data_IF_212647131549
#
_entry.id   IF_212647131549
#
_cell.length_a   1.000
_cell.length_b   1.000
_cell.length_c   1.000
_cell.angle_alpha   90.00
_cell.angle_beta   90.00
_cell.angle_gamma   90.00
#
_symmetry.space_group_name_H-M   'P 1'
#
loop_
_entity.id
_entity.type
_entity.pdbx_description
1 polymer ?
#
# COMPACT_ATOMS: atom_id res chain seq x y z
N UNK A 1 20.13 26.29 -15.32
CA UNK A 1 19.85 25.13 -14.60
C UNK A 1 18.91 24.93 -13.37
N UNK A 2 17.88 24.47 -13.14
CA UNK A 2 16.62 24.49 -12.48
C UNK A 2 17.41 23.44 -11.13
N UNK A 3 17.58 24.12 -10.19
CA UNK A 3 17.25 23.02 -8.82
C UNK A 3 15.88 22.33 -8.39
N UNK A 4 16.06 20.97 -7.93
CA UNK A 4 15.21 20.30 -7.59
C UNK A 4 14.33 20.66 -6.46
N UNK A 5 12.93 20.87 -6.17
CA UNK A 5 12.96 21.74 -4.85
C UNK A 5 12.10 20.59 -3.83
N UNK A 6 12.76 19.32 -3.60
CA UNK A 6 12.39 18.51 -2.93
C UNK A 6 13.75 17.83 -2.30
N UNK A 7 13.73 18.61 -0.89
CA UNK A 7 15.05 18.17 -0.08
C UNK A 7 14.00 17.92 1.40
N UNK A 8 13.62 16.80 2.20
CA UNK A 8 12.96 16.19 3.22
C UNK A 8 13.33 17.27 4.67
N UNK A 9 11.84 18.18 4.80
CA UNK A 9 12.09 18.70 6.43
C UNK A 9 11.73 17.77 7.40
N UNK A 10 13.27 17.12 7.96
CA UNK A 10 12.83 16.55 9.23
C UNK A 10 14.66 16.78 10.04
N UNK A 11 14.45 18.45 10.16
CA UNK A 11 15.48 18.27 11.37
C UNK A 11 15.14 19.22 12.57
N UNK A 12 14.86 18.92 13.81
CA UNK A 12 14.62 19.89 14.93
C UNK A 12 13.78 20.35 15.43
N UNK A 13 12.89 19.88 16.33
CA UNK A 13 11.89 20.40 16.78
C UNK A 13 12.04 19.83 18.50
N UNK A 14 12.17 20.48 19.16
CA UNK A 14 12.41 20.51 20.61
C UNK A 14 11.47 20.11 21.68
N UNK A 15 10.76 19.63 21.89
CA UNK A 15 9.96 19.51 23.26
C UNK A 15 10.20 18.35 24.35
N UNK A 16 10.27 19.13 25.31
CA UNK A 16 10.59 18.46 26.31
C UNK A 16 8.97 18.37 27.34
N UNK A 17 8.98 17.28 27.44
CA UNK A 17 7.97 16.44 28.38
C UNK A 17 8.24 15.83 29.43
N UNK A 18 7.88 15.70 30.02
CA UNK A 18 8.21 14.95 31.57
C UNK A 18 8.58 13.61 31.68
N UNK A 19 9.97 13.43 32.12
CA UNK A 19 9.77 11.86 32.17
C UNK A 19 9.34 11.09 33.27
N UNK A 20 8.28 10.06 32.59
CA UNK A 20 7.94 8.69 33.08
C UNK A 20 9.31 8.05 33.07
N UNK A 21 9.48 7.25 33.88
CA UNK A 21 11.12 6.36 34.06
C UNK A 21 10.52 4.96 33.96
N UNK A 22 10.18 4.81 32.15
CA UNK A 22 10.64 3.93 31.22
C UNK A 22 11.88 3.58 30.86
N UNK A 23 12.23 2.16 32.03
CA UNK A 23 13.39 1.70 32.35
C UNK A 23 13.80 1.25 29.95
N UNK A 24 15.14 2.16 30.13
CA UNK A 24 15.72 2.32 28.81
C UNK A 24 16.23 0.06 28.42
N UNK A 25 15.81 -0.13 27.51
CA UNK A 25 15.73 -1.45 27.12
C UNK A 25 17.61 -1.73 26.74
N UNK A 26 17.66 -2.62 27.02
CA UNK A 26 19.76 -3.06 26.53
C UNK A 26 19.92 -2.67 24.92
N UNK A 27 20.81 -2.14 24.52
CA UNK A 27 21.13 -2.53 23.38
C UNK A 27 21.05 -3.66 22.89
N UNK A 28 21.00 -4.36 21.19
CA UNK A 28 20.90 -5.75 20.79
C UNK A 28 22.05 -6.70 21.39
N UNK A 29 23.30 -5.88 21.37
CA UNK A 29 24.62 -6.28 21.71
C UNK A 29 24.20 -7.15 23.58
N UNK A 30 24.08 -6.10 24.41
CA UNK A 30 23.74 -6.23 25.87
C UNK A 30 23.09 -7.34 26.23
N UNK A 31 21.70 -7.49 25.12
CA UNK A 31 20.65 -8.58 25.03
C UNK A 31 21.09 -9.82 24.23
N UNK A 32 21.72 -9.86 23.67
CA UNK A 32 23.06 -11.26 23.04
C UNK A 32 23.25 -11.71 24.43
N UNK A 33 24.42 -10.87 24.88
CA UNK A 33 25.26 -11.12 26.02
C UNK A 33 24.55 -11.83 27.16
N UNK A 34 22.93 -10.85 27.50
CA UNK A 34 22.10 -11.90 28.80
C UNK A 34 21.89 -13.23 28.67
N UNK A 35 21.51 -13.24 26.77
CA UNK A 35 21.04 -14.75 26.61
C UNK A 35 22.06 -15.29 26.52
N UNK A 36 23.00 -15.23 26.12
CA UNK A 36 24.64 -16.45 25.76
C UNK A 36 24.54 -16.76 27.50
N UNK A 37 24.95 -15.64 28.63
CA UNK A 37 25.61 -16.04 29.46
C UNK A 37 23.97 -16.88 30.44
N UNK A 38 22.95 -16.22 29.84
CA UNK A 38 21.59 -17.11 31.42
C UNK A 38 21.81 -18.66 31.39
N UNK A 39 21.41 -19.14 32.30
CA UNK A 39 21.14 -20.54 32.72
C UNK A 39 19.66 -20.50 32.73
N UNK A 40 18.89 -19.98 32.35
CA UNK A 40 17.47 -20.01 32.07
C UNK A 40 17.34 -21.72 31.38
N UNK A 41 16.44 -22.03 31.49
CA UNK A 41 15.91 -23.39 30.51
C UNK A 41 15.62 -22.99 29.07
N UNK A 42 15.79 -23.47 28.09
CA UNK A 42 15.09 -23.14 26.75
C UNK A 42 13.98 -22.08 26.42
N UNK A 43 13.06 -22.91 26.80
CA UNK A 43 11.63 -22.24 26.73
C UNK A 43 11.21 -20.99 27.70
N UNK A 44 11.84 -20.09 28.91
CA UNK A 44 12.64 -19.42 29.06
C UNK A 44 13.28 -18.27 28.10
N UNK A 45 14.35 -18.51 27.65
CA UNK A 45 15.15 -17.76 26.44
C UNK A 45 14.59 -17.66 25.19
N UNK A 46 13.71 -18.58 25.01
CA UNK A 46 12.63 -18.45 23.56
C UNK A 46 11.75 -17.07 23.98
N UNK A 47 11.06 -17.31 24.89
CA UNK A 47 9.79 -16.20 25.69
C UNK A 47 10.54 -14.69 25.75
N UNK A 48 11.65 -14.47 26.25
CA UNK A 48 12.96 -13.28 26.61
C UNK A 48 12.95 -12.93 24.81
N UNK A 49 13.63 -13.84 23.99
CA UNK A 49 13.98 -13.40 22.65
C UNK A 49 12.51 -12.97 22.08
N UNK A 50 11.36 -14.01 22.00
CA UNK A 50 10.10 -12.93 21.39
C UNK A 50 9.53 -12.12 21.87
N UNK A 51 9.92 -11.62 23.70
CA UNK A 51 9.52 -10.54 24.20
C UNK A 51 10.32 -9.38 23.13
N UNK A 52 11.66 -9.81 23.36
CA UNK A 52 12.95 -8.41 22.69
C UNK A 52 12.56 -8.43 21.25
N UNK A 53 11.85 -9.07 20.56
CA UNK A 53 11.63 -8.68 19.29
C UNK A 53 10.25 -8.25 18.66
N UNK A 54 9.23 -8.60 19.75
CA UNK A 54 7.91 -7.66 19.54
C UNK A 54 7.87 -6.48 20.15
N UNK A 55 9.21 -6.07 20.67
CA UNK A 55 9.20 -4.65 20.94
C UNK A 55 8.85 -3.87 19.49
N UNK A 56 8.38 -2.66 19.96
CA UNK A 56 8.00 -1.77 18.49
C UNK A 56 9.38 -1.16 17.72
N UNK A 57 10.20 -1.06 19.11
CA UNK A 57 11.78 -0.54 18.91
C UNK A 57 12.60 -1.23 17.91
N UNK A 58 12.19 -2.30 17.84
CA UNK A 58 12.84 -3.69 17.13
C UNK A 58 12.76 -4.31 15.47
N UNK A 59 11.31 -3.72 15.71
CA UNK A 59 11.06 -4.37 14.69
C UNK A 59 11.65 -5.14 12.99
N UNK A 60 12.68 -3.81 12.92
CA UNK A 60 13.62 -3.99 11.80
C UNK A 60 14.39 -5.36 12.05
N UNK A 61 14.45 -5.79 13.55
CA UNK A 61 15.32 -7.12 13.50
C UNK A 61 14.54 -8.54 13.04
N UNK A 62 13.23 -8.43 13.11
CA UNK A 62 12.69 -9.50 12.20
C UNK A 62 13.20 -10.12 10.91
N UNK A 63 13.91 -9.48 10.30
CA UNK A 63 14.33 -10.10 8.92
C UNK A 63 16.02 -10.31 9.25
N UNK A 64 16.42 -10.43 10.33
CA UNK A 64 17.61 -11.34 10.81
C UNK A 64 17.32 -12.04 11.76
N UNK A 65 15.93 -12.96 11.96
CA UNK A 65 16.18 -13.48 12.96
C UNK A 65 17.23 -15.31 12.53
N UNK A 66 17.11 -15.57 11.38
CA UNK A 66 17.94 -16.32 11.02
C UNK A 66 19.47 -16.48 11.39
N UNK A 67 20.16 -15.04 11.40
CA UNK A 67 21.23 -14.67 12.40
C UNK A 67 21.37 -14.25 14.03
N UNK A 68 20.03 -14.25 14.11
CA UNK A 68 20.07 -14.55 15.68
C UNK A 68 20.23 -16.17 16.06
N UNK A 69 19.54 -16.90 15.24
CA UNK A 69 19.55 -18.59 15.41
C UNK A 69 20.85 -19.37 15.47
N UNK A 70 21.76 -18.60 14.51
CA UNK A 70 22.67 -19.42 14.02
C UNK A 70 23.65 -18.39 15.33
N UNK A 71 23.97 -17.18 15.79
CA UNK A 71 24.31 -16.73 17.13
C UNK A 71 24.30 -17.34 18.41
N UNK A 72 22.71 -18.30 18.15
CA UNK A 72 22.52 -18.59 19.51
C UNK A 72 22.84 -20.00 19.86
N UNK A 73 23.54 -20.52 18.52
CA UNK A 73 24.01 -22.16 18.42
C UNK A 73 22.28 -23.11 18.86
N UNK A 74 21.36 -22.43 18.05
CA UNK A 74 20.08 -23.23 18.41
C UNK A 74 19.64 -24.33 17.37
N UNK A 75 20.91 -25.11 17.11
CA UNK A 75 20.20 -26.46 16.55
C UNK A 75 18.69 -27.48 16.56
N UNK A 76 17.72 -26.76 16.19
CA UNK A 76 16.32 -27.64 16.76
C UNK A 76 16.50 -29.02 15.69
N UNK A 77 16.52 -29.69 16.07
CA UNK A 77 16.43 -31.48 15.33
C UNK A 77 14.99 -31.55 14.67
N UNK A 78 13.82 -31.03 15.27
CA UNK A 78 12.86 -30.52 14.93
C UNK A 78 12.43 -28.65 15.00
N UNK A 79 11.98 -27.88 14.31
CA UNK A 79 11.72 -26.58 14.68
C UNK A 79 10.22 -26.69 14.85
N UNK A 80 9.90 -26.14 16.01
CA UNK A 80 8.37 -25.59 16.17
C UNK A 80 8.01 -24.96 14.79
N UNK A 81 6.89 -25.26 14.29
CA UNK A 81 6.30 -25.14 12.78
C UNK A 81 6.08 -23.57 13.63
N UNK A 82 7.01 -22.40 13.44
CA UNK A 82 6.66 -21.21 13.30
C UNK A 82 5.89 -20.76 12.44
N UNK A 83 4.58 -19.96 12.49
CA UNK A 83 3.67 -19.60 11.58
C UNK A 83 4.58 -19.17 10.66
N UNK A 84 4.63 -19.28 9.24
CA UNK A 84 6.08 -19.07 8.42
C UNK A 84 5.28 -17.05 8.31
N UNK A 85 6.22 -16.48 8.82
CA UNK A 85 5.71 -14.78 8.24
C UNK A 85 5.47 -14.93 7.22
N UNK A 86 4.21 -14.17 7.00
CA UNK A 86 3.84 -13.63 5.52
C UNK A 86 3.36 -15.04 4.58
N UNK A 87 2.65 -15.96 4.59
CA UNK A 87 2.55 -17.10 3.63
C UNK A 87 1.73 -16.56 2.55
N UNK A 88 2.01 -16.97 1.47
CA UNK A 88 1.16 -17.00 -0.03
C UNK A 88 0.05 -17.16 0.53
N UNK A 89 -0.94 -16.04 0.08
CA UNK A 89 -2.52 -15.57 0.73
C UNK A 89 -3.03 -16.76 -0.52
N UNK A 90 -2.87 -17.60 -1.40
CA UNK A 90 -3.61 -18.95 -2.34
C UNK A 90 -3.39 -20.25 -1.65
N UNK A 91 -2.16 -20.50 -1.70
CA UNK A 91 -1.60 -21.81 -1.09
C UNK A 91 -0.99 -21.88 0.01
N UNK A 92 -0.54 -21.06 1.16
CA UNK A 92 -0.16 -20.54 2.68
C UNK A 92 1.77 -21.24 2.37
N UNK A 93 2.02 -21.21 1.10
CA UNK A 93 3.67 -21.39 1.35
C UNK A 93 4.33 -20.31 1.36
N UNK A 94 5.46 -20.78 1.95
CA UNK A 94 6.47 -19.56 2.12
C UNK A 94 6.74 -18.56 0.50
N UNK A 95 6.38 -16.85 0.73
CA UNK A 95 7.28 -16.31 -0.56
C UNK A 95 8.31 -16.44 -0.28
N UNK A 96 9.03 -15.64 -1.63
CA UNK A 96 11.01 -15.56 -2.05
C UNK A 96 10.79 -14.26 -1.86
N UNK A 97 9.88 -13.17 -1.90
CA UNK A 97 10.23 -12.09 -1.89
C UNK A 97 9.32 -11.10 -0.99
N UNK A 98 10.18 -10.03 -0.17
CA UNK A 98 9.31 -9.79 1.12
C UNK A 98 8.46 -8.88 0.10
N UNK A 99 7.27 -8.29 0.52
CA UNK A 99 5.92 -7.38 -0.35
C UNK A 99 5.17 -8.28 -0.75
N UNK A 100 5.43 -9.41 -1.47
CA UNK A 100 4.35 -10.08 -2.48
C UNK A 100 3.65 -10.44 -1.18
N UNK A 101 2.08 -10.85 -1.82
CA UNK A 101 0.98 -11.76 -1.10
C UNK A 101 1.00 -13.19 -2.06
N UNK A 102 1.37 -13.36 -3.26
CA UNK A 102 1.38 -14.32 -3.82
C UNK A 102 3.01 -15.22 -4.01
N UNK A 103 3.23 -16.59 -3.90
CA UNK A 103 4.28 -17.17 -4.63
C UNK A 103 4.16 -17.07 -6.23
N UNK A 104 5.85 -16.80 -6.55
CA UNK A 104 5.36 -17.13 -8.12
C UNK A 104 4.42 -18.00 -9.09
N UNK A 105 4.27 -18.96 -8.68
CA UNK A 105 3.35 -20.15 -9.31
C UNK A 105 1.76 -19.79 -8.77
N UNK A 106 1.05 -19.08 -7.99
CA UNK A 106 0.28 -18.11 -7.30
C UNK A 106 -0.21 -17.25 -7.79
N UNK A 107 0.55 -16.29 -8.09
CA UNK A 107 0.85 -14.88 -9.37
C UNK A 107 0.49 -15.30 -10.57
N UNK A 108 1.24 -16.42 -11.22
CA UNK A 108 0.45 -16.65 -12.40
C UNK A 108 -0.85 -17.20 -12.08
N UNK A 109 -1.38 -17.85 -11.74
CA UNK A 109 -2.84 -18.83 -11.39
C UNK A 109 -3.90 -17.56 -10.98
N UNK A 110 -3.28 -17.20 -10.25
CA UNK A 110 -4.46 -15.56 -9.74
C UNK A 110 -4.44 -14.83 -10.99
N UNK A 111 -3.85 -14.07 -11.72
CA UNK A 111 -3.72 -13.72 -12.77
C UNK A 111 -4.73 -14.45 -13.86
N UNK A 112 -4.96 -15.46 -14.06
CA UNK A 112 -5.48 -16.46 -14.73
C UNK A 112 -6.85 -16.20 -14.40
N UNK A 113 -7.15 -16.26 -12.76
CA UNK A 113 -8.45 -16.63 -12.12
C UNK A 113 -9.07 -15.12 -11.87
N UNK A 114 -8.24 -13.54 -12.55
CA UNK A 114 -8.81 -12.45 -12.05
C UNK A 114 -9.81 -12.09 -13.58
N UNK A 115 -10.80 -10.92 -13.12
CA UNK A 115 -10.34 -9.93 -11.86
C UNK A 115 -11.67 -11.22 -10.59
N UNK A 116 -10.25 -10.60 -9.63
CA UNK A 116 -11.03 -11.08 -8.24
C UNK A 116 -10.47 -10.48 -6.83
N UNK A 117 -11.11 -10.68 -5.91
CA UNK A 117 -10.34 -10.09 -4.61
C UNK A 117 -10.01 -11.78 -3.85
N UNK A 118 -8.89 -11.67 -2.85
CA UNK A 118 -8.18 -12.08 -2.11
C UNK A 118 -8.77 -11.54 -0.63
N UNK A 119 -9.25 -11.86 -0.21
CA UNK A 119 -8.97 -11.83 1.76
C UNK A 119 -7.50 -11.76 2.10
N UNK A 120 -6.95 -10.50 2.76
CA UNK A 120 -5.73 -10.42 3.44
C UNK A 120 -6.40 -10.81 5.40
N UNK A 121 -5.91 -11.48 5.43
CA UNK A 121 -5.68 -11.88 6.87
C UNK A 121 -5.03 -10.96 8.15
N UNK A 122 -5.95 -10.59 8.92
CA UNK A 122 -5.31 -9.73 9.92
C UNK A 122 -4.02 -9.77 10.48
N UNK A 123 -3.56 -11.02 10.34
CA UNK A 123 -2.10 -11.32 10.76
C UNK A 123 -1.38 -11.42 9.54
N UNK A 124 -1.35 -11.31 8.32
CA UNK A 124 -0.68 -10.70 6.99
C UNK A 124 0.10 -9.35 6.76
N UNK A 125 1.54 -9.42 6.78
CA UNK A 125 2.22 -8.31 6.46
C UNK A 125 1.28 -7.20 5.96
N UNK A 126 1.01 -7.81 4.58
CA UNK A 126 0.73 -6.65 3.81
C UNK A 126 -0.72 -6.20 4.64
N UNK A 127 -1.73 -6.80 4.97
CA UNK A 127 -2.71 -5.94 6.17
C UNK A 127 -2.14 -4.76 6.99
N UNK A 128 -1.52 -4.99 7.70
CA UNK A 128 -0.65 -4.29 8.61
C UNK A 128 -0.16 -2.79 7.47
N UNK A 129 0.77 -2.97 6.30
CA UNK A 129 1.13 -2.12 5.27
C UNK A 129 0.26 -1.47 4.66
N UNK A 130 -0.83 -2.12 4.31
CA UNK A 130 -1.85 -1.68 3.79
C UNK A 130 -2.62 -0.79 4.67
N UNK A 131 -3.15 -0.89 5.71
CA UNK A 131 -3.80 -0.10 7.28
C UNK A 131 -2.76 0.74 7.40
N UNK A 132 -1.32 0.61 7.31
CA UNK A 132 -0.46 1.87 7.99
C UNK A 132 -0.78 2.99 6.65
N UNK A 133 -0.54 2.77 5.35
CA UNK A 133 -0.74 3.12 4.24
C UNK A 133 -1.87 4.48 3.68
N UNK A 134 -2.77 3.34 4.41
CA UNK A 134 -4.63 3.96 4.05
C UNK A 134 -4.49 5.01 5.81
N UNK A 135 -3.86 4.76 6.81
CA UNK A 135 -4.21 5.67 7.80
C UNK A 135 -3.23 6.63 7.47
N UNK A 136 -1.82 6.79 7.10
CA UNK A 136 -1.39 7.98 6.58
C UNK A 136 -2.04 8.68 5.79
N UNK A 137 -2.52 7.98 4.39
CA UNK A 137 -3.36 9.08 3.67
C UNK A 137 -4.56 9.46 4.12
N UNK A 138 -5.27 9.33 4.96
CA UNK A 138 -6.09 10.12 6.02
C UNK A 138 -5.55 11.40 6.71
N UNK A 139 -4.28 11.34 6.85
CA UNK A 139 -3.62 12.66 7.33
C UNK A 139 -4.32 13.08 8.34
N UNK A 140 -5.28 14.39 8.48
CA UNK A 140 -5.77 14.91 9.77
C UNK A 140 -7.21 14.42 9.84
N UNK A 141 -7.73 13.74 8.94
CA UNK A 141 -9.10 13.52 8.80
C UNK A 141 -9.19 12.40 9.47
N UNK A 142 -10.24 12.00 10.30
CA UNK A 142 -10.44 10.85 11.00
C UNK A 142 -10.07 9.55 10.04
N UNK A 143 -9.62 8.94 10.81
CA UNK A 143 -9.49 7.35 9.77
C UNK A 143 -10.54 6.19 10.11
N UNK A 144 -11.34 6.22 9.00
CA UNK A 144 -12.38 4.98 9.16
C UNK A 144 -11.77 4.08 9.79
N UNK A 145 -13.34 3.19 10.42
CA UNK A 145 -13.11 2.01 10.87
C UNK A 145 -12.40 0.83 9.85
N UNK A 146 -11.64 0.34 9.73
CA UNK A 146 -10.77 -0.84 8.80
C UNK A 146 -11.43 -2.23 9.23
N UNK A 147 -12.45 -2.71 8.37
CA UNK A 147 -13.25 -3.75 8.76
C UNK A 147 -12.41 -4.88 7.75
N UNK A 148 -12.28 -4.58 6.73
CA UNK A 148 -11.26 -5.94 5.68
C UNK A 148 -10.66 -5.17 4.57
N UNK A 149 -9.50 -6.22 4.39
CA UNK A 149 -8.57 -5.66 3.37
C UNK A 149 -8.67 -6.64 2.10
N UNK A 150 -8.77 -6.65 1.15
CA UNK A 150 -7.87 -7.09 -0.27
C UNK A 150 -7.26 -7.14 -0.68
N UNK A 151 -6.33 -7.86 -1.52
CA UNK A 151 -5.68 -8.13 -2.38
C UNK A 151 -6.65 -7.78 -3.66
N UNK A 152 -6.49 -7.35 -4.36
CA UNK A 152 -6.95 -7.13 -5.61
C UNK A 152 -6.52 -7.91 -6.47
N UNK A 153 -7.12 -9.12 -7.18
CA UNK A 153 -6.45 -9.69 -8.78
C UNK A 153 -6.53 -9.03 -10.06
N UNK A 154 -5.57 -8.07 -10.50
CA UNK A 154 -6.39 -7.76 -11.52
C UNK A 154 -5.91 -8.85 -12.92
N UNK A 155 -6.92 -8.63 -13.95
CA UNK A 155 -6.79 -9.40 -15.11
C UNK A 155 -5.37 -9.47 -15.70
N UNK A 156 -4.95 -10.43 -16.20
CA UNK A 156 -3.72 -10.39 -17.23
C UNK A 156 -3.58 -9.41 -18.41
N UNK A 157 -5.16 -8.70 -18.58
CA UNK A 157 -4.89 -7.61 -20.14
C UNK A 157 -4.74 -6.44 -18.85
N UNK A 158 -5.50 -6.50 -17.91
CA UNK A 158 -4.96 -4.90 -17.13
C UNK A 158 -3.25 -5.07 -17.03
N UNK A 159 -3.23 -6.31 -16.42
CA UNK A 159 -1.42 -6.20 -15.99
C UNK A 159 -0.81 -6.14 -16.37
N UNK A 160 -0.43 -6.49 -18.39
CA UNK A 160 -0.37 -6.35 -19.42
C UNK A 160 -0.05 -4.63 -19.62
N UNK A 161 -0.74 -4.10 -20.06
CA UNK A 161 -0.98 -2.74 -20.33
C UNK A 161 -0.19 -2.10 -19.33
N UNK A 162 -0.42 -2.72 -17.59
CA UNK A 162 -0.05 -1.30 -17.21
C UNK A 162 1.72 -1.79 -17.14
N UNK A 163 2.21 -3.12 -17.26
CA UNK A 163 3.66 -3.10 -17.61
C UNK A 163 4.19 -2.68 -18.66
N UNK A 164 3.29 -2.67 -19.69
CA UNK A 164 3.56 -1.61 -21.53
C UNK A 164 3.65 -0.66 -21.32
N UNK A 165 3.14 0.06 -20.33
CA UNK A 165 3.24 1.56 -20.06
C UNK A 165 4.23 1.88 -19.38
N UNK A 166 4.57 1.60 -18.34
CA UNK A 166 5.26 1.49 -17.36
C UNK A 166 7.14 0.84 -18.23
N UNK A 167 7.44 -0.29 -19.13
CA UNK A 167 8.15 -0.24 -19.63
C UNK A 167 8.67 0.78 -21.19
N UNK A 168 7.36 1.43 -21.62
CA UNK A 168 7.00 2.24 -22.48
C UNK A 168 7.95 3.97 -21.77
N UNK A 169 7.91 4.16 -20.76
CA UNK A 169 8.40 5.28 -19.96
C UNK A 169 9.59 5.08 -19.39
N UNK A 170 10.23 3.85 -19.49
CA UNK A 170 11.28 3.70 -18.67
C UNK A 170 12.54 3.27 -20.21
N UNK A 171 12.22 2.95 -21.36
CA UNK A 171 11.93 3.11 -23.15
C UNK A 171 12.90 4.97 -22.98
N UNK A 172 12.09 5.48 -22.62
CA UNK A 172 12.03 7.12 -22.99
C UNK A 172 12.80 7.98 -21.85
N UNK A 173 13.35 6.87 -21.10
CA UNK A 173 14.44 7.93 -19.91
C UNK A 173 13.69 8.20 -18.91
N UNK A 174 11.78 8.23 -18.72
CA UNK A 174 11.23 8.99 -17.85
C UNK A 174 10.84 8.50 -16.76
N UNK A 175 11.04 7.53 -16.36
CA UNK A 175 11.31 6.91 -14.73
C UNK A 175 12.88 7.12 -13.90
N UNK A 176 14.00 7.52 -14.70
CA UNK A 176 14.96 7.74 -14.23
C UNK A 176 15.04 8.98 -13.50
N UNK A 177 15.11 9.20 -12.19
CA UNK A 177 15.39 10.80 -11.89
C UNK A 177 13.89 10.63 -10.27
N UNK A 178 13.35 10.05 -9.62
CA UNK A 178 12.85 10.60 -8.74
C UNK A 178 11.41 9.49 -8.40
N UNK A 179 10.44 9.45 -7.61
CA UNK A 179 9.55 8.84 -7.20
C UNK A 179 8.50 8.80 -8.36
N UNK A 180 8.62 8.11 -9.41
CA UNK A 180 7.53 8.36 -10.62
C UNK A 180 6.52 6.89 -10.18
N UNK A 181 7.00 6.27 -9.50
CA UNK A 181 5.36 5.28 -8.56
C UNK A 181 5.30 5.87 -7.58
N UNK A 182 3.97 6.08 -7.82
CA UNK A 182 3.23 6.39 -6.43
C UNK A 182 2.50 5.65 -6.03
N UNK A 183 1.78 5.66 -4.86
CA UNK A 183 0.53 4.93 -3.77
C UNK A 183 -0.42 6.31 -3.87
N UNK A 184 -1.32 5.91 -4.80
CA UNK A 184 -2.52 6.62 -4.95
C UNK A 184 -3.80 6.08 -4.46
N UNK A 185 -4.97 6.70 -4.03
CA UNK A 185 -6.49 6.42 -3.27
C UNK A 185 -7.17 6.72 -4.34
N UNK A 186 -8.23 5.78 -4.65
CA UNK A 186 -9.73 6.02 -5.21
C UNK A 186 -10.70 5.30 -4.08
N UNK A 187 -11.57 6.49 -3.86
CA UNK A 187 -12.77 5.77 -3.10
C UNK A 187 -14.08 6.01 -3.20
N UNK A 188 -14.84 5.39 -3.48
CA UNK A 188 -16.40 5.43 -3.54
C UNK A 188 -17.56 4.41 -2.73
N UNK A 189 -18.40 4.46 -2.87
CA UNK A 189 -20.21 4.11 -2.04
C UNK A 189 -19.94 2.79 -2.16
N UNK A 190 -20.42 2.10 -1.29
CA UNK A 190 -20.28 0.81 -1.72
C UNK A 190 -21.89 0.26 -1.93
N UNK A 191 -22.34 0.49 -3.15
CA UNK A 191 -23.61 -0.06 -4.17
C UNK A 191 -23.77 -1.38 -4.11
N UNK A 192 -23.01 -2.18 -3.85
CA UNK A 192 -23.17 -3.76 -4.08
C UNK A 192 -23.39 -4.76 -3.11
N UNK A 193 -23.31 -4.51 -2.00
CA UNK A 193 -23.04 -4.87 -0.63
C UNK A 193 -21.68 -5.47 -0.47
N UNK A 194 -20.27 -5.46 -1.30
CA UNK A 194 -19.56 -6.12 -1.81
C UNK A 194 -19.01 -5.72 0.02
N UNK A 195 -18.50 -7.01 1.06
CA UNK A 195 -18.08 -7.21 2.28
C UNK A 195 -19.10 -7.40 3.00
N UNK A 196 -20.39 -6.88 3.22
CA UNK A 196 -21.70 -6.93 3.56
C UNK A 196 -21.78 -8.53 3.25
N UNK A 197 -22.08 -9.22 4.87
CA UNK A 197 -22.64 -10.69 5.00
C UNK A 197 -21.63 -11.97 4.07
N UNK A 198 -20.06 -11.40 4.18
CA UNK A 198 -19.02 -12.70 3.57
C UNK A 198 -19.20 -12.47 2.04
N UNK A 199 -20.40 -11.32 1.05
CA UNK A 199 -20.30 -11.33 -0.20
C UNK A 199 -18.67 -10.70 -0.55
N UNK A 200 -17.91 -11.60 -1.30
CA UNK A 200 -16.74 -11.60 -1.76
C UNK A 200 -16.55 -10.94 -3.22
N UNK A 201 -18.04 -11.13 -4.32
CA UNK A 201 -18.25 -11.30 -4.94
C UNK A 201 -18.14 -10.17 -6.39
N UNK A 202 -17.58 -10.07 -7.17
CA UNK A 202 -17.64 -8.86 -8.17
C UNK A 202 -18.84 -9.15 -8.72
N UNK A 203 -19.50 -7.67 -8.66
CA UNK A 203 -20.70 -7.82 -9.47
C UNK A 203 -20.45 -6.96 -10.77
N UNK A 204 -21.45 -7.40 -11.78
CA UNK A 204 -22.03 -7.39 -12.88
C UNK A 204 -22.61 -5.44 -12.99
N UNK A 205 -22.73 -5.31 -12.06
CA UNK A 205 -23.32 -4.03 -12.66
C UNK A 205 -22.37 -2.38 -13.10
N UNK A 206 -22.28 -2.02 -13.56
CA UNK A 206 -21.81 -0.52 -14.62
C UNK A 206 -21.80 0.44 -13.14
N UNK A 207 -22.41 1.04 -12.64
CA UNK A 207 -22.73 1.44 -11.55
C UNK A 207 -21.96 1.32 -10.32
N UNK A 208 -21.40 0.49 -9.73
CA UNK A 208 -20.18 -0.38 -9.20
C UNK A 208 -18.88 -0.23 -9.27
N UNK A 209 -18.68 1.09 -8.93
CA UNK A 209 -17.03 2.08 -9.07
C UNK A 209 -16.37 0.75 -8.92
N UNK A 210 -16.18 -0.02 -7.65
CA UNK A 210 -15.41 -1.26 -7.44
C UNK A 210 -15.10 -2.45 -7.99
N UNK A 211 -16.65 -2.86 -8.58
CA UNK A 211 -16.17 -4.15 -9.50
C UNK A 211 -15.98 -3.33 -10.78
N UNK A 212 -16.47 -2.70 -10.67
CA UNK A 212 -15.53 -1.61 -12.49
C UNK A 212 -14.17 -1.77 -12.58
N UNK A 213 -13.51 -0.97 -11.68
CA UNK A 213 -12.68 -0.91 -11.35
C UNK A 213 -11.86 -2.25 -11.16
N UNK A 214 -11.74 -3.43 -10.64
CA UNK A 214 -11.91 -4.54 -10.87
C UNK A 214 -11.32 -5.17 -12.30
N UNK A 215 -12.60 -5.06 -12.70
CA UNK A 215 -13.01 -6.19 -13.76
C UNK A 215 -12.44 -5.23 -15.05
N UNK A 216 -12.19 -4.17 -14.98
CA UNK A 216 -11.81 -3.25 -16.37
C UNK A 216 -10.44 -2.01 -16.03
N UNK A 217 -10.28 -1.91 -14.82
CA UNK A 217 -9.24 -0.89 -14.39
C UNK A 217 -10.21 0.46 -14.89
N UNK A 218 -9.58 1.12 -14.55
CA UNK A 218 -10.56 2.60 -15.13
C UNK A 218 -10.93 2.98 -16.70
N UNK A 219 -11.10 2.12 -17.30
CA UNK A 219 -11.46 1.69 -18.35
C UNK A 219 -13.36 2.98 -18.42
N UNK A 220 -13.95 2.25 -17.38
CA UNK A 220 -15.62 2.60 -17.34
C UNK A 220 -15.36 4.13 -16.98
N UNK A 221 -14.49 4.89 -16.77
CA UNK A 221 -14.69 6.06 -15.68
C UNK A 221 -14.88 7.21 -16.79
N UNK A 222 -16.10 7.12 -17.40
CA UNK A 222 -16.75 7.51 -18.58
C UNK A 222 -16.26 9.39 -18.07
N UNK A 223 -17.03 9.97 -17.12
CA UNK A 223 -16.79 10.96 -16.79
C UNK A 223 -16.06 12.02 -17.35
N UNK A 224 -14.53 11.54 -16.59
CA UNK A 224 -13.21 11.84 -16.68
C UNK A 224 -12.43 11.57 -18.01
N UNK A 225 -12.60 10.62 -18.75
CA UNK A 225 -12.96 10.18 -19.66
C UNK A 225 -13.39 11.00 -20.84
N UNK A 226 -14.42 11.25 -20.79
CA UNK A 226 -15.44 11.67 -22.06
C UNK A 226 -14.35 13.44 -22.00
N UNK A 227 -14.45 14.11 -20.76
CA UNK A 227 -13.89 15.26 -21.01
C UNK A 227 -12.13 15.24 -21.23
N UNK A 228 -11.43 14.68 -20.64
CA UNK A 228 -9.99 14.32 -20.87
C UNK A 228 -9.11 12.86 -21.61
N UNK A 229 -9.87 12.79 -21.98
CA UNK A 229 -9.66 11.45 -23.07
C UNK A 229 -9.19 10.01 -22.62
N UNK A 230 -7.76 9.61 -22.21
CA UNK A 230 -7.25 8.23 -21.60
C UNK A 230 -7.42 8.56 -20.30
N UNK A 231 -7.05 10.00 -19.66
CA UNK A 231 -6.71 10.21 -18.27
C UNK A 231 -7.80 10.18 -17.13
N UNK A 232 -7.67 9.98 -16.19
CA UNK A 232 -8.52 9.64 -14.83
C UNK A 232 -7.79 10.30 -13.40
N UNK A 233 -8.91 10.94 -12.69
CA UNK A 233 -7.78 11.56 -11.35
C UNK A 233 -7.98 10.65 -10.61
N UNK A 234 -6.90 10.65 -9.94
CA UNK A 234 -6.90 9.54 -9.31
C UNK A 234 -6.31 10.46 -7.79
N UNK A 235 -6.25 10.32 -6.37
CA UNK A 235 -6.04 11.36 -5.23
C UNK A 235 -4.75 10.48 -4.28
N UNK A 236 -3.84 11.63 -3.43
CA UNK A 236 -3.05 10.96 -2.66
C UNK A 236 -3.74 10.79 -1.20
N UNK A 237 -5.05 11.08 -1.03
CA UNK A 237 -5.83 10.95 0.15
C UNK A 237 -7.09 10.12 -0.46
N UNK A 238 -7.57 9.22 0.28
CA UNK A 238 -8.66 9.04 0.39
C UNK A 238 -10.08 9.75 0.50
N UNK A 239 -10.71 10.76 -0.53
CA UNK A 239 -11.70 11.85 -0.46
C UNK A 239 -12.42 11.91 0.74
N UNK A 240 -12.96 12.26 1.96
CA UNK A 240 -13.81 12.02 2.74
C UNK A 240 -15.38 12.24 2.10
N UNK A 241 -15.33 13.20 1.13
CA UNK A 241 -16.57 13.55 0.77
C UNK A 241 -17.06 12.54 -0.28
N UNK A 242 -16.02 11.52 -0.18
CA UNK A 242 -17.41 10.29 -0.68
C UNK A 242 -17.20 9.12 -0.09
N UNK A 243 -17.50 9.32 1.52
CA UNK A 243 -17.65 8.84 2.46
C UNK A 243 -18.79 9.71 3.57
N UNK A 244 -19.34 10.47 2.63
CA UNK A 244 -20.57 11.30 3.28
C UNK A 244 -21.84 10.19 3.53
N UNK A 245 -21.82 9.50 2.91
CA UNK A 245 -23.48 8.38 3.09
C UNK A 245 -23.35 7.61 4.02
N UNK A 246 -24.12 7.46 4.98
CA UNK A 246 -24.39 6.20 5.85
C UNK A 246 -23.55 4.77 4.88
N UNK A 247 -23.21 4.02 5.74
CA UNK A 247 -22.78 2.55 5.51
C UNK A 247 -21.28 2.29 4.94
N UNK A 248 -20.92 1.17 4.40
CA UNK A 248 -19.89 0.81 4.20
C UNK A 248 -19.14 1.50 2.61
N UNK A 249 -17.95 2.09 3.27
CA UNK A 249 -16.71 2.61 2.05
C UNK A 249 -16.11 1.83 1.72
N UNK A 250 -15.39 2.38 0.64
CA UNK A 250 -14.78 1.33 0.35
C UNK A 250 -13.58 2.40 -0.67
N UNK A 251 -12.30 2.21 -0.22
CA UNK A 251 -10.96 2.44 -0.90
C UNK A 251 -10.04 1.66 -1.70
N UNK A 252 -9.54 2.35 -3.33
CA UNK A 252 -8.86 1.32 -3.67
C UNK A 252 -7.56 1.74 -3.43
N UNK A 253 -6.82 1.35 -3.30
CA UNK A 253 -5.41 1.14 -3.45
C UNK A 253 -4.63 0.90 -4.48
N UNK A 254 -3.84 2.09 -5.22
CA UNK A 254 -3.77 1.69 -7.05
C UNK A 254 -1.94 2.66 -6.95
N UNK A 255 -1.47 0.85 -7.47
CA UNK A 255 0.46 1.67 -7.58
C UNK A 255 -0.04 2.32 -8.98
N UNK A 256 0.50 3.38 -9.11
CA UNK A 256 0.85 4.55 -10.37
C UNK A 256 1.90 4.93 -10.86
N UNK A 257 1.86 4.61 -12.19
CA UNK A 257 3.50 5.19 -12.46
C UNK A 257 3.13 6.45 -13.64
N UNK A 258 3.21 7.42 -12.83
CA UNK A 258 3.05 8.95 -13.52
C UNK A 258 4.32 9.38 -14.43
N UNK A 259 5.63 8.74 -14.24
CA UNK A 259 6.24 9.26 -15.50
C UNK A 259 6.86 10.83 -15.62
N UNK A 260 6.83 11.88 -16.45
CA UNK A 260 7.26 13.03 -16.33
C UNK A 260 6.31 13.60 -15.93
N UNK A 261 5.63 14.16 -14.79
CA UNK A 261 4.75 15.33 -14.28
C UNK A 261 4.41 16.89 -14.45
N UNK A 262 3.92 17.32 -14.99
CA UNK A 262 3.77 18.96 -14.16
C UNK A 262 2.60 19.24 -13.53
N UNK A 263 2.68 20.37 -12.93
CA UNK A 263 2.03 20.82 -12.14
C UNK A 263 1.14 21.82 -12.66
N UNK A 264 -0.44 21.76 -12.62
CA UNK A 264 -1.24 22.76 -12.54
C UNK A 264 -2.10 23.81 -11.52
N UNK A 265 -2.21 24.21 -11.59
CA UNK A 265 -3.31 25.03 -10.56
C UNK A 265 -4.74 24.29 -10.43
N UNK A 266 -5.31 24.32 -11.24
CA UNK A 266 -6.58 23.93 -11.19
C UNK A 266 -6.71 22.67 -12.76
N UNK A 267 -7.65 22.03 -12.80
CA UNK A 267 -8.17 20.93 -13.94
C UNK A 267 -8.06 21.95 -15.17
N UNK A 268 -9.29 23.13 -15.50
CA UNK A 268 -9.14 23.71 -16.45
C UNK A 268 -8.05 24.24 -17.17
N UNK A 269 -6.79 24.23 -16.37
CA UNK A 269 -5.15 24.55 -16.92
C UNK A 269 -4.77 23.12 -17.83
N UNK A 270 -5.28 22.29 -17.96
CA UNK A 270 -4.98 21.22 -18.13
C UNK A 270 -5.79 21.28 -19.97
N UNK A 271 -4.97 21.06 -20.72
CA UNK A 271 -4.83 20.84 -22.33
C UNK A 271 -4.62 19.54 -23.09
N UNK A 272 -5.27 19.75 -23.91
CA UNK A 272 -4.45 18.12 -25.17
C UNK A 272 -2.85 18.27 -25.29
N UNK A 273 -2.29 19.72 -25.33
CA UNK A 273 -0.86 20.08 -25.22
C UNK A 273 -0.19 19.58 -23.76
N UNK A 274 -0.51 19.90 -22.71
CA UNK A 274 -0.63 19.41 -21.41
C UNK A 274 0.28 18.33 -21.92
N UNK A 275 0.24 16.99 -22.36
CA UNK A 275 1.03 16.22 -22.22
C UNK A 275 1.63 15.55 -23.63
N UNK A 276 1.89 16.58 -24.44
CA UNK A 276 2.74 16.46 -25.59
C UNK A 276 4.07 16.32 -25.08
N UNK A 277 4.46 16.79 -23.33
CA UNK A 277 5.52 16.30 -23.27
C UNK A 277 5.93 15.86 -21.48
N UNK A 278 4.65 15.83 -21.15
CA UNK A 278 4.12 15.20 -19.99
C UNK A 278 3.39 14.06 -19.83
N UNK A 279 3.45 13.10 -19.15
CA UNK A 279 3.05 12.16 -18.88
C UNK A 279 1.76 11.98 -17.67
N UNK A 280 1.85 12.83 -16.69
CA UNK A 280 0.88 12.91 -15.90
C UNK A 280 0.76 14.76 -15.43
N UNK A 281 -0.19 15.14 -14.95
CA UNK A 281 -0.41 15.99 -14.38
C UNK A 281 -1.33 16.24 -12.88
N UNK A 282 -0.18 16.98 -12.13
CA UNK A 282 -0.84 17.01 -10.71
C UNK A 282 -1.37 18.22 -10.40
N UNK A 283 -2.75 18.13 -9.99
CA UNK A 283 -3.61 19.39 -9.80
C UNK A 283 -3.43 19.60 -8.22
N UNK A 284 -2.42 20.62 -7.77
CA UNK A 284 -2.79 21.62 -6.34
C UNK A 284 -4.03 22.42 -5.99
N UNK A 285 -4.92 21.56 -5.63
CA UNK A 285 -6.19 22.55 -5.45
C UNK A 285 -5.97 23.24 -4.12
N UNK A 286 -5.71 25.05 -4.69
CA UNK A 286 -5.88 26.09 -4.42
C UNK A 286 -7.06 26.06 -2.76
N UNK A 287 -6.80 26.63 -1.76
CA UNK A 287 -6.89 27.20 -0.55
C UNK A 287 -8.45 26.39 0.04
N UNK A 288 -8.83 25.18 -0.11
CA UNK A 288 -9.70 24.01 0.97
C UNK A 288 -8.58 23.85 2.27
N UNK A 289 -8.78 24.64 3.05
CA UNK A 289 -8.56 24.65 4.39
C UNK A 289 -8.33 23.46 5.43
N UNK A 290 -8.78 22.51 4.75
CA UNK A 290 -9.08 21.03 5.71
C UNK A 290 -8.70 20.24 4.54
N UNK A 291 -7.85 20.74 3.33
CA UNK A 291 -7.51 19.50 2.68
C UNK A 291 -6.30 20.13 1.96
N UNK A 292 -5.41 20.34 3.07
CA UNK A 292 -4.31 21.31 2.50
C UNK A 292 -2.85 20.27 1.93
N UNK A 293 -3.22 19.26 1.11
CA UNK A 293 -2.50 19.01 0.38
C UNK A 293 -3.36 17.49 -0.15
N UNK A 294 -4.34 17.59 -0.87
CA UNK A 294 -5.36 17.50 -1.95
C UNK A 294 -4.82 17.36 -2.39
N UNK A 295 -3.84 16.57 -3.54
CA UNK A 295 -3.15 16.32 -4.60
C UNK A 295 -4.23 15.19 -5.37
N UNK A 296 -4.58 15.88 -6.77
CA UNK A 296 -5.23 14.58 -7.69
C UNK A 296 -3.75 14.95 -8.61
N UNK A 297 -4.10 13.76 -9.30
CA UNK A 297 -2.88 12.86 -10.59
C UNK A 297 -4.25 13.08 -11.76
N UNK A 298 -3.76 13.59 -12.27
CA UNK A 298 -4.53 13.43 -14.20
C UNK A 298 -3.88 12.73 -14.38
N UNK A 299 -3.33 11.45 -14.88
CA UNK A 299 -2.76 10.27 -15.37
C UNK A 299 -3.46 9.52 -16.66
N UNK A 300 -2.58 8.42 -17.96
CA UNK A 300 -3.34 7.73 -18.31
C UNK A 300 -3.95 6.66 -17.57
N UNK A 301 -4.89 5.92 -18.25
CA UNK A 301 -5.86 5.11 -17.36
C UNK A 301 -4.39 3.45 -17.41
N UNK A 302 -3.89 3.36 -18.42
CA UNK A 302 -3.04 2.75 -18.31
C UNK A 302 -1.64 2.51 -17.63
N UNK A 303 -1.57 3.47 -16.83
CA UNK A 303 -0.88 3.73 -15.91
C UNK A 303 -1.25 3.62 -14.42
N UNK A 304 -2.34 2.78 -14.25
CA UNK A 304 -2.79 2.58 -13.35
C UNK A 304 -3.03 1.23 -13.00
N UNK A 305 -2.35 1.05 -11.74
CA UNK A 305 -2.79 -0.80 -11.15
C UNK A 305 -3.49 -0.89 -9.97
N UNK A 306 -4.67 -1.17 -9.57
CA UNK A 306 -5.81 -1.73 -8.65
C UNK A 306 -4.81 -2.89 -7.63
N UNK A 307 -4.26 -2.56 -6.97
CA UNK A 307 -3.55 -3.40 -5.92
C UNK A 307 -4.64 -3.74 -4.38
N UNK A 308 -5.21 -2.88 -3.81
CA UNK A 308 -5.50 -3.39 -2.54
C UNK A 308 -7.29 -2.42 -2.48
N UNK A 309 -8.04 -3.35 -2.32
CA UNK A 309 -9.18 -2.75 -1.69
C UNK A 309 -9.14 -2.68 0.10
N UNK A 310 -9.56 -1.42 0.24
CA UNK A 310 -9.92 -1.22 1.96
C UNK A 310 -11.36 -1.08 2.26
N UNK A 311 -11.84 -1.62 3.30
CA UNK A 311 -13.46 -1.89 3.43
C UNK A 311 -13.63 -1.35 4.53
N UNK A 312 -14.24 -0.03 4.62
CA UNK A 312 -14.25 0.78 6.25
C UNK A 312 -15.75 1.10 6.42
N UNK A 313 -15.82 1.51 7.29
CA UNK A 313 -16.98 2.00 8.35
C UNK A 313 -16.89 3.40 8.48
#
# INVERSE_FOLDING_TARGET
MFRNPFTNPFSQGNSSHAASSQGTLPPLSGFIDEIRNSRDPPPTIQAKVASYLCDERHEWLLGDIDKLEELLGLSYDHPPSFPVANPCLMCGRPIKQDGDDLCSACSVEAGNKGPAYLEIPRTHTSYTSVLRTFTNACGQMPVPDVKEIYKIIPSNVITAQFNAYRANLEARGRLSGGTTELVLWHAFPNKCGLAQQGNHTVCKSSDCGSCSIVSVSYLTDRECAKQHGRYTTIHMSPNPSNFTEDGFKLAVMNKVVTGLGTTCATISDITERTFDNYDSAIIQSGKNTYLKKSFAYLTPIESILPQYLVICE
#
